data_IF_121077410764
#
_entry.id   IF_121077410764
#
_cell.length_a   1.000
_cell.length_b   1.000
_cell.length_c   1.000
_cell.angle_alpha   90.00
_cell.angle_beta   90.00
_cell.angle_gamma   90.00
#
_symmetry.space_group_name_H-M   'P 1'
#
loop_
_entity.id
_entity.type
_entity.pdbx_description
1 polymer ?
#
# COMPACT_ATOMS: atom_id res chain seq x y z
N UNK A 1 19.01 17.57 5.78
CA UNK A 1 17.94 17.35 5.13
C UNK A 1 17.91 15.70 5.14
N UNK A 2 16.72 15.06 5.50
CA UNK A 2 16.91 14.12 5.56
C UNK A 2 16.36 13.29 4.18
N UNK A 3 17.41 12.28 4.00
CA UNK A 3 17.27 11.69 2.52
C UNK A 3 16.05 10.24 2.85
N UNK A 4 15.37 9.78 2.23
CA UNK A 4 14.59 8.86 2.44
C UNK A 4 14.67 7.50 0.95
N UNK A 5 15.26 6.60 1.01
CA UNK A 5 15.18 5.88 0.14
C UNK A 5 13.82 5.01 0.09
N UNK A 6 13.11 4.80 -1.53
CA UNK A 6 11.80 4.25 -1.41
C UNK A 6 11.84 3.18 -2.34
N UNK A 7 11.67 1.49 -2.18
CA UNK A 7 11.96 0.58 -2.78
C UNK A 7 10.35 0.26 -3.13
N UNK A 8 10.42 0.19 -4.66
CA UNK A 8 8.95 0.14 -5.17
C UNK A 8 8.43 1.49 -5.67
N UNK A 9 9.46 2.44 -5.64
CA UNK A 9 9.29 3.88 -5.39
C UNK A 9 7.88 4.18 -6.68
N UNK A 10 8.10 3.44 -7.95
CA UNK A 10 7.13 3.90 -8.69
C UNK A 10 5.62 3.17 -8.95
N UNK A 11 5.37 2.71 -7.53
CA UNK A 11 4.07 1.80 -7.12
C UNK A 11 3.26 3.37 -6.65
N UNK A 12 2.12 2.48 -6.34
CA UNK A 12 1.07 3.31 -6.19
C UNK A 12 0.91 3.90 -5.00
N UNK A 13 1.34 3.48 -3.74
CA UNK A 13 1.26 3.96 -2.63
C UNK A 13 2.57 4.75 -2.44
N UNK A 14 3.76 4.15 -2.69
CA UNK A 14 4.68 5.03 -3.08
C UNK A 14 5.28 6.26 -3.75
N UNK A 15 4.41 6.52 -4.97
CA UNK A 15 4.48 7.87 -5.24
C UNK A 15 3.49 8.49 -4.91
N UNK A 16 2.46 8.44 -3.82
CA UNK A 16 1.72 9.50 -3.32
C UNK A 16 2.56 9.64 -2.06
N UNK A 17 3.39 8.93 -1.65
CA UNK A 17 4.28 9.02 -0.52
C UNK A 17 5.29 9.48 -0.49
N UNK A 18 5.98 9.49 -1.85
CA UNK A 18 7.07 10.78 -2.49
C UNK A 18 6.48 11.89 -2.42
N UNK A 19 5.43 12.06 -3.14
CA UNK A 19 4.56 13.08 -3.26
C UNK A 19 4.84 14.15 -1.95
N UNK A 20 4.37 13.15 -0.51
CA UNK A 20 4.30 13.87 0.65
C UNK A 20 5.95 14.01 1.64
N UNK A 21 6.44 12.99 1.20
CA UNK A 21 7.69 13.61 1.43
C UNK A 21 8.69 14.39 0.98
N UNK A 22 8.35 14.67 -0.63
CA UNK A 22 8.71 15.78 -0.90
C UNK A 22 8.43 17.27 -0.49
N UNK A 23 6.98 17.85 0.15
CA UNK A 23 6.69 18.12 0.40
C UNK A 23 6.92 18.44 1.32
N UNK A 24 6.97 17.89 2.16
CA UNK A 24 7.76 18.30 3.52
C UNK A 24 9.22 18.62 3.55
N UNK A 25 9.97 18.27 2.54
CA UNK A 25 11.39 18.99 2.23
C UNK A 25 12.38 18.03 2.02
N UNK A 26 11.83 16.49 2.53
CA UNK A 26 12.88 15.65 2.28
C UNK A 26 13.43 15.19 0.62
N UNK A 27 14.31 14.52 0.85
CA UNK A 27 14.90 14.28 -0.22
C UNK A 27 14.36 12.84 -1.18
N UNK A 28 13.77 12.42 -2.14
CA UNK A 28 13.56 11.31 -1.96
C UNK A 28 14.45 10.52 -3.53
N UNK A 29 14.62 9.19 -3.10
CA UNK A 29 15.25 8.24 -3.69
C UNK A 29 14.52 6.82 -4.10
N UNK A 30 14.15 6.75 -5.06
CA UNK A 30 13.74 5.83 -6.03
C UNK A 30 14.24 4.70 -5.92
N UNK A 31 13.98 3.85 -6.29
CA UNK A 31 14.68 2.25 -6.75
C UNK A 31 13.00 1.06 -7.24
N UNK A 32 13.13 1.21 -8.51
CA UNK A 32 11.69 0.40 -9.15
C UNK A 32 12.38 -0.68 -10.17
N UNK A 33 11.71 -1.54 -10.64
CA UNK A 33 12.16 -2.63 -11.60
C UNK A 33 11.25 -2.20 -12.74
N UNK A 34 10.32 -1.76 -12.64
CA UNK A 34 8.78 -1.19 -13.23
C UNK A 34 8.11 -2.77 -13.84
N UNK A 35 7.98 -3.69 -12.66
CA UNK A 35 7.53 -4.88 -13.11
C UNK A 35 6.07 -4.58 -13.11
N UNK A 36 5.56 -4.06 -12.35
CA UNK A 36 4.01 -3.69 -11.92
C UNK A 36 3.90 -2.32 -12.20
N UNK A 37 4.91 -1.45 -12.29
CA UNK A 37 4.32 0.31 -12.21
C UNK A 37 4.95 0.69 -13.76
N UNK A 38 4.93 2.15 -13.64
CA UNK A 38 5.77 2.51 -14.98
C UNK A 38 6.54 3.87 -14.57
N UNK A 39 7.90 4.22 -14.96
CA UNK A 39 8.82 5.32 -15.21
C UNK A 39 7.77 6.67 -14.74
N UNK A 40 6.77 6.86 -15.67
CA UNK A 40 6.05 7.54 -15.57
C UNK A 40 5.21 8.11 -14.36
N UNK A 41 5.13 7.54 -14.06
CA UNK A 41 4.77 7.70 -12.41
C UNK A 41 5.66 8.65 -11.78
N UNK A 42 6.52 8.39 -12.10
CA UNK A 42 7.92 9.14 -10.95
C UNK A 42 8.10 10.76 -11.64
N UNK A 43 7.80 10.49 -13.17
CA UNK A 43 7.67 11.60 -13.63
C UNK A 43 6.48 12.49 -13.71
N UNK A 44 4.96 12.00 -13.12
CA UNK A 44 4.14 12.69 -12.60
C UNK A 44 4.40 13.27 -11.20
N UNK A 45 5.13 12.83 -10.44
CA UNK A 45 5.37 12.98 -8.80
C UNK A 45 6.24 14.24 -9.11
N UNK A 46 7.04 14.65 -10.07
CA UNK A 46 8.00 15.31 -10.26
C UNK A 46 7.63 16.68 -10.81
N UNK A 47 6.40 16.51 -11.84
CA UNK A 47 5.53 17.66 -12.24
C UNK A 47 4.43 18.04 -11.19
N UNK A 48 3.93 17.25 -10.21
CA UNK A 48 2.87 17.91 -9.06
C UNK A 48 4.11 18.65 -8.06
N UNK A 49 5.08 18.06 -7.85
CA UNK A 49 5.73 18.71 -6.58
C UNK A 49 6.81 19.61 -7.17
N UNK A 50 7.04 19.81 -8.40
CA UNK A 50 7.76 20.76 -8.57
C UNK A 50 9.27 20.12 -8.43
N UNK A 51 9.98 19.08 -7.94
CA UNK A 51 10.90 19.01 -7.33
C UNK A 51 11.43 17.16 -8.08
N UNK A 52 13.07 16.95 -7.85
CA UNK A 52 13.28 15.82 -8.72
C UNK A 52 13.41 14.46 -7.64
N UNK A 53 12.61 13.86 -8.35
CA UNK A 53 13.27 12.20 -7.92
C UNK A 53 14.36 11.16 -8.63
N UNK A 54 15.41 11.20 -6.89
CA UNK A 54 16.60 10.85 -7.56
C UNK A 54 16.11 9.21 -8.28
N UNK A 55 16.56 8.45 -9.36
CA UNK A 55 16.02 7.10 -9.85
C UNK A 55 17.48 6.32 -9.74
N UNK A 56 16.92 4.73 -9.72
CA UNK A 56 17.64 3.62 -9.70
C UNK A 56 17.01 2.83 -10.12
N UNK A 57 16.90 2.12 -11.55
CA UNK A 57 16.11 1.63 -11.95
C UNK A 57 16.71 -0.17 -11.67
N UNK A 58 15.74 -0.92 -11.36
CA UNK A 58 16.08 -1.72 -11.21
C UNK A 58 15.72 -2.87 -10.10
N UNK A 59 16.18 -4.25 -9.88
CA UNK A 59 15.06 -4.87 -8.40
C UNK A 59 16.08 -4.98 -7.55
N UNK A 60 15.61 -4.61 -6.73
CA UNK A 60 15.66 -4.42 -4.78
C UNK A 60 16.90 -5.87 -4.97
N UNK A 61 16.49 -7.13 -5.32
CA UNK A 61 16.78 -8.59 -4.91
C UNK A 61 18.77 -8.39 -5.95
N UNK A 62 18.53 -7.18 -6.90
CA UNK A 62 20.45 -7.39 -7.24
C UNK A 62 20.95 -6.44 -6.36
N UNK A 63 21.67 -6.98 -5.23
CA UNK A 63 22.27 -6.74 -4.47
C UNK A 63 23.79 -5.58 -5.03
N UNK A 64 24.62 -5.74 -6.16
CA UNK A 64 25.38 -4.96 -6.29
C UNK A 64 24.73 -3.47 -6.71
N UNK A 65 23.32 -3.42 -7.23
CA UNK A 65 22.58 -2.46 -7.62
C UNK A 65 22.48 -1.53 -6.32
N UNK A 66 22.23 -2.32 -5.15
CA UNK A 66 21.31 -1.61 -3.59
C UNK A 66 23.23 -1.52 -3.45
N UNK A 67 24.14 -1.71 -3.47
CA UNK A 67 25.14 -1.42 -2.57
C UNK A 67 25.37 -0.01 -3.28
N UNK A 68 25.69 0.34 -4.49
CA UNK A 68 25.84 1.15 -5.45
C UNK A 68 24.84 2.29 -4.74
N UNK A 69 23.46 2.15 -4.70
CA UNK A 69 22.80 2.73 -4.21
C UNK A 69 22.68 3.82 -2.56
N UNK A 70 23.43 3.11 -2.27
CA UNK A 70 24.08 3.21 -0.82
C UNK A 70 25.27 3.90 -1.04
N UNK A 71 26.32 3.29 -1.43
CA UNK A 71 27.35 3.86 -1.68
C UNK A 71 27.61 5.68 -2.02
N UNK A 72 26.21 5.67 -3.24
CA UNK A 72 26.31 7.13 -3.74
C UNK A 72 25.42 8.37 -3.18
N UNK A 73 24.79 7.88 -1.63
CA UNK A 73 23.75 8.56 -1.17
C UNK A 73 23.98 8.56 0.14
N UNK A 74 23.88 9.66 0.87
CA UNK A 74 23.91 9.53 2.44
C UNK A 74 21.86 9.32 2.81
N UNK A 75 21.64 7.89 3.02
CA UNK A 75 20.50 7.43 3.92
C UNK A 75 20.15 7.79 4.93
N UNK A 76 19.36 8.16 5.18
CA UNK A 76 18.43 8.29 6.86
C UNK A 76 17.84 7.20 7.20
N UNK A 77 16.26 7.16 6.34
CA UNK A 77 15.71 6.11 6.26
C UNK A 77 15.54 5.50 5.04
N UNK A 78 14.78 4.17 5.18
CA UNK A 78 14.22 3.36 4.33
C UNK A 78 12.69 2.89 4.43
N UNK A 79 12.18 3.16 3.03
CA UNK A 79 10.54 2.77 3.29
C UNK A 79 10.42 1.56 1.73
N UNK A 80 10.36 0.74 2.71
CA UNK A 80 10.19 -0.65 1.38
C UNK A 80 8.58 -1.28 1.07
N UNK A 81 8.52 -0.67 0.23
CA UNK A 81 7.62 -1.23 -0.81
C UNK A 81 7.74 -2.20 -1.98
N UNK A 82 8.77 -2.61 -2.16
CA UNK A 82 9.20 -3.54 -2.73
C UNK A 82 8.88 -4.64 -2.89
N UNK A 83 7.30 -5.44 -3.69
CA UNK A 83 6.94 -6.82 -3.27
C UNK A 83 5.56 -6.71 -4.23
N UNK A 84 5.63 -8.45 -4.57
CA UNK A 84 4.38 -8.55 -5.07
C UNK A 84 3.07 -8.69 -4.82
N UNK A 85 1.97 -8.25 -4.50
CA UNK A 85 1.10 -7.75 -3.93
C UNK A 85 -0.54 -8.61 -4.57
N UNK A 86 -0.46 -9.10 -5.14
CA UNK A 86 -1.82 -9.67 -5.83
C UNK A 86 -2.07 -11.09 -5.25
N UNK A 87 -3.34 -10.84 -3.71
CA UNK A 87 -3.79 -12.68 -3.30
C UNK A 87 -3.89 -13.33 -4.55
N UNK A 88 -4.71 -13.49 -5.10
CA UNK A 88 -5.07 -14.35 -6.11
C UNK A 88 -3.86 -15.18 -6.64
N UNK A 89 -2.69 -14.18 -7.26
CA UNK A 89 -1.80 -14.58 -7.90
C UNK A 89 -1.04 -15.01 -6.48
N UNK A 90 -0.75 -15.12 -5.73
CA UNK A 90 -0.16 -15.74 -4.56
C UNK A 90 -0.56 -16.86 -4.53
N UNK A 91 -1.63 -17.35 -4.44
CA UNK A 91 -2.12 -18.71 -4.78
C UNK A 91 -1.85 -19.29 -5.80
N UNK A 92 -1.66 -18.97 -6.82
CA UNK A 92 -1.21 -19.69 -7.98
C UNK A 92 0.07 -19.93 -8.07
N UNK A 93 1.04 -18.40 -7.70
CA UNK A 93 2.48 -18.49 -7.80
C UNK A 93 3.42 -18.40 -6.70
N UNK A 94 3.11 -19.39 -5.60
CA UNK A 94 3.82 -19.29 -4.46
C UNK A 94 5.19 -18.43 -4.48
N UNK A 95 5.71 -19.80 -4.58
CA UNK A 95 7.25 -19.66 -4.71
C UNK A 95 7.78 -18.22 -5.27
N UNK A 96 6.99 -17.68 -6.55
CA UNK A 96 7.43 -16.74 -7.05
C UNK A 96 7.39 -15.30 -5.67
N UNK A 97 6.71 -15.55 -5.21
CA UNK A 97 6.25 -14.82 -4.28
C UNK A 97 6.88 -14.29 -2.81
N UNK A 98 7.25 -15.57 -2.45
CA UNK A 98 8.58 -15.89 -1.16
C UNK A 98 9.79 -15.80 -1.97
N UNK A 99 10.64 -16.20 -3.25
CA UNK A 99 11.10 -15.32 -3.35
C UNK A 99 11.39 -13.82 -4.29
N UNK A 100 10.45 -13.09 -4.12
CA UNK A 100 10.69 -12.09 -4.99
C UNK A 100 10.55 -11.20 -3.19
N UNK A 101 9.11 -11.27 -2.45
CA UNK A 101 9.36 -10.78 -1.27
C UNK A 101 10.26 -10.81 -0.32
N UNK A 102 10.56 -12.19 0.09
CA UNK A 102 11.21 -12.34 1.29
C UNK A 102 13.12 -11.99 1.28
N UNK A 103 13.26 -12.49 -0.05
CA UNK A 103 14.83 -12.57 -0.62
C UNK A 103 14.64 -10.72 -0.97
N UNK A 104 14.24 -10.28 -1.30
CA UNK A 104 14.26 -8.80 -1.81
C UNK A 104 14.34 -7.85 -0.22
N UNK A 105 13.78 -8.42 0.62
CA UNK A 105 13.92 -7.98 2.14
C UNK A 105 15.16 -8.14 2.60
N UNK A 106 15.68 -8.88 2.43
CA UNK A 106 17.25 -10.01 2.82
C UNK A 106 18.25 -8.94 2.14
N UNK A 107 18.44 -8.87 0.74
CA UNK A 107 18.69 -8.42 0.30
C UNK A 107 19.02 -6.74 0.86
N UNK A 108 17.96 -6.18 0.83
CA UNK A 108 17.89 -4.72 1.24
C UNK A 108 18.27 -4.83 2.68
N UNK A 109 18.31 -5.59 3.92
CA UNK A 109 18.78 -5.48 5.37
C UNK A 109 20.23 -5.81 4.99
N UNK A 110 21.19 -6.73 4.31
CA UNK A 110 22.27 -6.87 4.28
C UNK A 110 22.96 -5.58 3.79
N UNK A 111 22.25 -4.99 2.74
CA UNK A 111 23.25 -3.58 2.44
C UNK A 111 23.05 -2.74 3.27
N UNK A 112 21.76 -2.15 3.99
CA UNK A 112 21.43 -1.17 5.21
C UNK A 112 22.66 -1.67 6.39
N UNK A 113 22.68 -3.39 6.75
CA UNK A 113 23.77 -3.02 8.01
C UNK A 113 24.90 -3.23 7.52
N UNK A 114 25.59 -3.29 6.32
CA UNK A 114 26.71 -2.88 5.91
C UNK A 114 27.43 -1.32 5.95
N UNK A 115 26.35 -0.56 5.19
CA UNK A 115 26.48 0.93 5.26
C UNK A 115 25.63 1.51 6.29
N UNK A 116 25.47 0.73 7.84
CA UNK A 116 25.22 0.98 8.72
C UNK A 116 23.61 2.25 8.51
N UNK A 117 22.93 2.09 7.65
CA UNK A 117 21.75 2.85 7.55
C UNK A 117 20.82 1.55 8.62
N UNK A 118 20.10 2.09 9.62
CA UNK A 118 18.85 1.28 10.41
C UNK A 118 17.53 1.14 11.36
N UNK A 119 17.12 2.38 9.43
CA UNK A 119 16.20 2.81 9.99
C UNK A 119 15.01 2.38 9.07
N UNK A 120 13.55 1.52 9.29
CA UNK A 120 13.17 1.45 8.12
C UNK A 120 11.62 1.09 8.44
N UNK A 121 11.06 1.91 7.23
CA UNK A 121 9.42 1.89 7.72
C UNK A 121 9.20 0.69 6.68
N UNK A 122 8.38 -0.61 6.60
CA UNK A 122 7.85 -1.59 6.08
C UNK A 122 6.23 -1.87 6.15
N UNK A 123 6.45 -2.20 4.32
CA UNK A 123 4.82 -2.03 4.09
C UNK A 123 4.38 -3.37 4.39
N UNK A 124 3.74 -3.44 5.84
CA UNK A 124 3.10 -4.52 6.02
C UNK A 124 1.73 -4.21 5.82
N UNK A 125 0.88 -5.61 6.13
CA UNK A 125 -0.71 -5.43 5.24
C UNK A 125 -1.95 -6.04 7.06
N UNK A 126 -2.69 -5.82 6.58
CA UNK A 126 -3.90 -6.19 7.49
C UNK A 126 -3.78 -7.66 7.64
N UNK A 127 -3.34 -8.42 6.12
CA UNK A 127 -3.39 -9.75 6.26
C UNK A 127 -2.79 -10.46 6.60
N UNK A 128 -1.74 -9.84 7.94
CA UNK A 128 -0.76 -10.70 8.86
C UNK A 128 -1.80 -11.10 9.61
N UNK A 129 -2.85 -10.64 10.18
CA UNK A 129 -4.09 -10.96 11.29
C UNK A 129 -4.55 -11.98 10.75
N UNK A 130 -4.40 -12.73 9.54
CA UNK A 130 -5.20 -13.92 9.24
C UNK A 130 -7.07 -13.53 9.47
N UNK A 131 -7.68 -14.27 9.94
CA UNK A 131 -9.28 -14.46 10.13
C UNK A 131 -9.21 -13.62 12.06
N UNK A 132 -9.25 -12.54 11.78
CA UNK A 132 -9.42 -11.98 13.16
C UNK A 132 -10.61 -12.39 13.69
N UNK A 133 -10.58 -12.52 15.30
CA UNK A 133 -12.13 -12.75 15.71
C UNK A 133 -12.30 -12.39 16.25
N UNK A 134 -12.00 -10.82 16.86
CA UNK A 134 -12.72 -9.91 17.43
C UNK A 134 -12.34 -8.59 16.35
N UNK A 135 -13.58 -7.52 16.38
CA UNK A 135 -13.02 -6.22 15.80
C UNK A 135 -13.57 -4.60 16.67
N UNK A 136 -12.91 -3.89 16.52
CA UNK A 136 -11.81 -3.75 15.68
C UNK A 136 -10.81 -4.35 15.58
N UNK A 137 -9.97 -4.39 14.62
CA UNK A 137 -8.92 -4.96 14.81
C UNK A 137 -7.21 -4.31 15.27
N UNK A 138 -6.86 -4.51 16.36
CA UNK A 138 -5.73 -3.53 17.12
C UNK A 138 -4.63 -4.05 16.87
N UNK A 139 -3.22 -3.58 17.39
CA UNK A 139 -1.98 -4.27 17.08
C UNK A 139 -1.77 -5.32 17.78
N UNK A 140 -2.31 -5.27 19.20
CA UNK A 140 -2.47 -6.32 20.12
C UNK A 140 -2.89 -7.75 19.63
N UNK A 141 -3.98 -7.61 18.61
CA UNK A 141 -4.55 -8.81 17.49
C UNK A 141 -3.41 -10.05 17.05
N UNK A 142 -3.50 -10.85 17.44
CA UNK A 142 -2.89 -11.87 16.70
C UNK A 142 -2.66 -12.41 15.64
N UNK A 143 -1.27 -12.10 15.71
CA UNK A 143 -1.08 -12.44 13.68
C UNK A 143 -0.43 -13.98 13.55
N UNK A 144 -1.03 -14.57 12.43
CA UNK A 144 -0.66 -15.80 11.92
C UNK A 144 -2.08 -16.07 11.38
N UNK A 145 -2.37 -17.62 10.76
CA UNK A 145 -3.43 -18.14 9.96
C UNK A 145 -3.86 -17.61 8.40
N UNK A 146 -2.55 -16.48 8.24
CA UNK A 146 -2.61 -16.31 7.14
C UNK A 146 -3.23 -17.18 5.96
N UNK A 147 -4.27 -16.54 4.68
CA UNK A 147 -4.67 -17.51 3.96
C UNK A 147 -4.23 -17.55 2.93
N UNK A 148 -3.64 -17.03 2.42
CA UNK A 148 -2.53 -16.60 1.25
C UNK A 148 -1.06 -16.57 1.19
N UNK A 149 -0.46 -16.88 0.15
CA UNK A 149 1.13 -16.84 0.31
C UNK A 149 1.88 -15.18 0.37
N UNK A 150 0.27 -14.19 -0.16
CA UNK A 150 1.07 -12.68 0.23
C UNK A 150 1.02 -12.68 1.66
N UNK A 151 0.05 -13.04 2.22
CA UNK A 151 0.04 -12.46 3.49
C UNK A 151 1.06 -13.51 4.06
N UNK A 152 1.18 -14.67 3.96
CA UNK A 152 2.38 -15.00 4.96
C UNK A 152 3.85 -14.35 4.53
N UNK A 153 3.92 -14.31 3.00
CA UNK A 153 5.44 -13.26 3.07
C UNK A 153 5.54 -11.80 3.99
N UNK A 154 4.20 -11.09 4.00
CA UNK A 154 4.41 -10.00 4.85
C UNK A 154 4.35 -10.58 6.74
N UNK A 155 3.93 -11.25 6.79
CA UNK A 155 4.20 -11.80 8.04
C UNK A 155 5.66 -12.56 8.34
N UNK A 156 5.90 -13.51 7.69
CA UNK A 156 7.84 -13.93 7.32
C UNK A 156 8.33 -12.53 7.44
N UNK A 157 8.24 -11.44 6.89
CA UNK A 157 9.01 -10.52 6.70
C UNK A 157 8.88 -9.76 8.03
N UNK A 158 7.53 -9.72 8.42
CA UNK A 158 7.80 -8.71 9.64
C UNK A 158 8.45 -9.59 10.60
N UNK A 159 8.46 -11.01 10.74
CA UNK A 159 9.08 -11.89 11.91
C UNK A 159 10.63 -11.28 11.43
N UNK A 160 11.62 -11.80 10.51
CA UNK A 160 12.39 -11.36 9.98
C UNK A 160 13.16 -9.90 10.69
N UNK A 161 12.24 -8.90 9.98
CA UNK A 161 12.83 -7.69 10.85
C UNK A 161 12.83 -7.21 12.37
N UNK A 162 11.70 -8.38 12.80
CA UNK A 162 11.72 -8.42 14.33
C UNK A 162 13.19 -8.89 15.02
N UNK A 163 13.49 -10.23 14.29
CA UNK A 163 14.91 -11.19 14.42
C UNK A 163 15.90 -10.03 14.15
N UNK A 164 15.81 -9.51 12.94
CA UNK A 164 17.21 -8.22 13.04
C UNK A 164 17.07 -7.07 14.45
N UNK A 165 16.47 -6.47 14.82
CA UNK A 165 16.38 -5.96 15.81
C UNK A 165 16.52 -6.65 17.37
N UNK A 166 16.27 -7.62 17.65
CA UNK A 166 16.64 -8.92 18.29
C UNK A 166 18.37 -9.10 18.84
N UNK A 167 18.84 -9.14 17.60
CA UNK A 167 20.55 -9.56 16.94
C UNK A 167 21.39 -7.89 17.37
N UNK A 168 19.99 -6.95 17.24
CA UNK A 168 21.04 -5.25 17.08
C UNK A 168 19.86 -4.24 17.27
N UNK A 169 19.96 -4.50 18.75
CA UNK A 169 18.72 -3.35 19.15
C UNK A 169 19.21 -1.54 18.73
N UNK A 170 20.03 -1.42 18.00
CA UNK A 170 20.31 -0.17 17.40
C UNK A 170 19.27 0.33 16.15
N UNK A 171 18.64 -0.89 15.92
CA UNK A 171 17.65 -0.67 14.26
C UNK A 171 16.33 -0.01 15.03
N UNK A 172 15.48 1.01 13.91
CA UNK A 172 14.53 1.22 14.44
C UNK A 172 13.92 0.97 13.10
N UNK A 173 12.61 -0.20 13.62
CA UNK A 173 11.87 -1.24 12.60
C UNK A 173 10.33 -0.23 12.77
N UNK A 174 9.59 -0.03 11.74
CA UNK A 174 8.28 0.62 12.20
C UNK A 174 7.58 -0.80 11.28
N UNK A 175 6.49 -1.18 11.13
CA UNK A 175 5.56 -2.30 10.24
C UNK A 175 4.26 -1.58 10.36
N UNK A 176 4.02 -1.13 9.37
CA UNK A 176 2.72 -0.14 9.00
C UNK A 176 2.04 -1.02 8.49
N UNK A 177 0.98 -1.73 9.14
CA UNK A 177 -0.23 -2.94 8.33
C UNK A 177 -1.45 -1.51 7.61
N UNK A 178 -1.55 -2.00 6.52
CA UNK A 178 -2.56 -1.24 5.69
C UNK A 178 -3.45 -2.24 5.78
N UNK A 179 -4.73 -1.27 5.49
CA UNK A 179 -5.79 -2.24 5.34
C UNK A 179 -6.26 -1.50 3.65
N UNK A 180 -7.49 -1.53 3.33
CA UNK A 180 -7.39 -1.18 1.87
C UNK A 180 -7.03 0.00 1.15
N UNK A 181 -6.01 0.22 0.41
CA UNK A 181 -5.72 2.00 0.12
C UNK A 181 -6.34 1.84 -1.40
N UNK A 182 -6.95 2.96 -1.27
CA UNK A 182 -7.94 3.36 -2.37
C UNK A 182 -7.75 4.71 -2.85
N UNK A 183 -8.63 5.74 -3.75
CA UNK A 183 -8.28 6.82 -4.21
C UNK A 183 -7.28 7.19 -5.35
N UNK A 184 -7.34 8.16 -5.36
CA UNK A 184 -6.19 9.00 -5.82
C UNK A 184 -6.02 10.18 -5.83
N UNK A 185 -4.83 10.83 -6.56
CA UNK A 185 -4.10 12.19 -6.34
C UNK A 185 -4.78 13.02 -6.77
N UNK A 186 -5.56 14.45 -5.90
CA UNK A 186 -6.45 15.52 -6.72
C UNK A 186 -5.93 16.08 -7.83
N UNK A 187 -4.80 16.33 -8.32
CA UNK A 187 -4.68 16.28 -9.20
C UNK A 187 -5.50 15.56 -10.70
N UNK A 188 -5.33 14.34 -10.30
CA UNK A 188 -5.91 13.20 -10.89
C UNK A 188 -4.74 13.22 -12.24
N UNK A 189 -3.01 13.11 -11.73
CA UNK A 189 -1.98 12.81 -12.62
C UNK A 189 -1.85 11.52 -12.18
N UNK A 190 -2.16 11.02 -10.57
CA UNK A 190 -1.49 10.43 -10.08
C UNK A 190 -2.91 9.16 -9.57
N UNK A 191 -2.70 7.68 -9.48
CA UNK A 191 -3.61 6.48 -9.40
C UNK A 191 -3.10 5.25 -9.51
N UNK A 192 -4.19 4.18 -9.02
CA UNK A 192 -3.64 2.80 -9.13
C UNK A 192 -3.94 2.64 -10.42
N UNK A 193 -2.74 2.11 -10.98
CA UNK A 193 -3.04 1.95 -12.61
C UNK A 193 -2.21 0.12 -12.90
N UNK A 194 -3.19 -0.78 -11.97
CA UNK A 194 -3.05 -2.53 -12.53
C UNK A 194 -2.66 -2.66 -13.51
N UNK A 195 -1.69 -3.53 -14.34
CA UNK A 195 -1.32 -4.24 -15.71
C UNK A 195 -2.95 -5.07 -15.42
N UNK A 196 -3.58 -5.03 -16.73
CA UNK A 196 -5.36 -5.89 -16.69
C UNK A 196 -6.17 -5.20 -16.52
N UNK A 197 -7.04 -6.46 -16.16
CA UNK A 197 -8.19 -6.80 -15.51
C UNK A 197 -7.75 -6.15 -13.86
N UNK A 198 -8.46 -5.20 -13.67
CA UNK A 198 -7.75 -5.25 -11.76
C UNK A 198 -8.36 -6.02 -10.99
N UNK A 199 -7.89 -6.79 -10.04
CA UNK A 199 -8.34 -8.02 -9.16
C UNK A 199 -9.24 -7.44 -8.11
N UNK A 200 -8.88 -5.94 -7.68
CA UNK A 200 -9.29 -4.88 -6.57
C UNK A 200 -10.53 -4.38 -6.94
N UNK A 201 -11.33 -4.13 -5.66
CA UNK A 201 -13.34 -3.43 -6.08
C UNK A 201 -13.31 -2.41 -6.34
N UNK A 202 -12.09 -1.29 -6.09
CA UNK A 202 -12.21 -0.08 -6.16
C UNK A 202 -11.59 0.39 -8.01
N UNK A 203 -10.41 -0.22 -8.77
CA UNK A 203 -9.87 0.19 -9.55
C UNK A 203 -11.37 -0.55 -10.69
N UNK A 204 -11.66 -1.84 -10.10
CA UNK A 204 -12.88 -2.64 -10.94
C UNK A 204 -14.27 -1.60 -11.46
N UNK A 205 -14.70 -0.90 -9.93
CA UNK A 205 -15.63 -0.41 -9.93
C UNK A 205 -15.44 1.02 -11.12
N UNK A 206 -14.24 1.64 -10.65
CA UNK A 206 -13.85 2.76 -11.52
C UNK A 206 -14.02 2.58 -13.03
N UNK A 207 -13.91 1.27 -13.34
CA UNK A 207 -13.50 0.87 -15.07
C UNK A 207 -15.22 0.82 -15.37
N UNK A 208 -16.22 0.40 -14.45
CA UNK A 208 -17.18 0.01 -15.10
C UNK A 208 -17.80 1.50 -15.26
N UNK A 209 -17.90 2.68 -13.99
CA UNK A 209 -18.36 3.91 -13.91
C UNK A 209 -17.94 4.28 -15.16
N UNK A 210 -16.61 4.26 -15.79
CA UNK A 210 -16.64 4.88 -17.05
C UNK A 210 -16.82 4.46 -18.52
N UNK A 211 -17.55 2.61 -18.54
CA UNK A 211 -18.04 1.96 -19.04
C UNK A 211 -17.04 1.26 -20.02
N UNK A 212 -15.70 0.91 -19.11
CA UNK A 212 -14.66 0.06 -19.93
C UNK A 212 -14.74 -1.04 -19.54
N UNK A 213 -15.58 -1.62 -18.65
CA UNK A 213 -16.24 -2.80 -18.01
C UNK A 213 -17.74 -2.76 -17.80
N UNK A 214 -18.52 -4.30 -18.37
CA UNK A 214 -19.78 -3.71 -17.86
C UNK A 214 -20.54 -3.85 -16.93
N UNK A 215 -20.03 -4.52 -15.85
CA UNK A 215 -20.78 -5.02 -14.54
C UNK A 215 -19.69 -5.09 -13.20
N UNK A 216 -19.82 -4.62 -12.45
CA UNK A 216 -18.97 -4.97 -11.12
C UNK A 216 -19.44 -7.01 -10.32
N UNK A 217 -18.64 -7.33 -10.47
CA UNK A 217 -18.66 -8.27 -9.64
C UNK A 217 -19.00 -8.60 -8.05
N UNK A 218 -20.10 -8.58 -7.40
CA UNK A 218 -20.02 -8.47 -6.12
C UNK A 218 -20.21 -9.85 -5.40
N UNK A 219 -19.09 -10.46 -4.87
CA UNK A 219 -18.56 -11.94 -4.55
C UNK A 219 -19.61 -11.91 -2.92
N UNK A 220 -20.40 -12.83 -2.82
CA UNK A 220 -21.30 -13.22 -1.57
C UNK A 220 -22.26 -11.90 -1.61
N UNK A 221 -23.47 -12.19 -0.80
CA UNK A 221 -24.70 -11.31 -0.61
C UNK A 221 -25.11 -11.94 1.04
N UNK A 222 -24.62 -13.10 1.08
CA UNK A 222 -25.25 -14.03 2.51
C UNK A 222 -24.07 -13.66 3.90
N UNK A 223 -23.06 -12.47 3.59
CA UNK A 223 -22.17 -12.66 4.49
C UNK A 223 -22.87 -12.11 5.96
N UNK A 224 -22.74 -11.73 7.49
CA UNK A 224 -23.32 -11.70 8.60
C UNK A 224 -22.52 -10.40 8.74
N UNK A 225 -23.62 -9.32 7.66
CA UNK A 225 -23.44 -7.71 7.80
C UNK A 225 -24.31 -7.12 7.58
N UNK A 226 -24.07 -5.85 7.45
CA UNK A 226 -25.68 -4.96 7.56
C UNK A 226 -26.38 -5.23 6.18
N UNK A 227 -25.70 -5.60 4.82
CA UNK A 227 -26.63 -5.81 3.42
C UNK A 227 -25.86 -6.59 2.99
N UNK A 228 -25.41 -7.90 3.72
CA UNK A 228 -25.14 -9.41 3.09
C UNK A 228 -23.40 -9.02 2.24
N UNK A 229 -23.07 -8.43 2.07
CA UNK A 229 -21.43 -8.23 1.49
C UNK A 229 -20.62 -7.80 1.84
N UNK A 230 -19.40 -8.05 1.60
CA UNK A 230 -18.07 -7.85 2.37
C UNK A 230 -18.10 -6.45 2.87
N UNK A 231 -17.46 -6.55 4.52
CA UNK A 231 -17.09 -5.30 4.38
C UNK A 231 -15.58 -5.04 5.14
N UNK A 232 -15.03 -3.71 4.22
CA UNK A 232 -13.62 -3.78 4.44
C UNK A 232 -13.50 -2.27 4.77
N UNK A 233 -12.15 -1.98 5.80
CA UNK A 233 -12.24 -0.86 6.37
C UNK A 233 -11.03 0.11 4.75
N UNK A 234 -11.27 0.91 4.12
CA UNK A 234 -11.18 1.65 3.27
C UNK A 234 -10.18 2.93 3.24
N UNK A 235 -9.25 3.23 3.10
CA UNK A 235 -8.39 4.37 3.50
C UNK A 235 -7.71 4.98 2.37
N UNK A 236 -7.93 5.82 2.07
CA UNK A 236 -7.29 7.28 1.23
C UNK A 236 -5.83 6.84 1.01
N UNK A 237 -5.46 6.45 -0.47
CA UNK A 237 -4.02 6.53 -0.31
C UNK A 237 -3.28 8.14 -0.15
N UNK A 238 -3.95 8.82 -0.10
CA UNK A 238 -3.08 10.34 0.30
C UNK A 238 -2.94 10.09 1.58
N UNK A 239 -3.82 9.65 2.56
CA UNK A 239 -3.84 9.49 3.92
C UNK A 239 -2.91 8.67 4.55
N UNK A 240 -2.79 7.35 3.80
CA UNK A 240 -1.76 6.19 3.92
C UNK A 240 -0.60 6.67 3.68
N UNK A 241 -0.07 7.68 2.38
CA UNK A 241 1.20 8.42 2.62
C UNK A 241 1.36 9.51 3.49
N UNK A 242 0.74 10.07 4.17
CA UNK A 242 0.97 11.26 5.23
C UNK A 242 1.26 10.00 6.39
N UNK A 243 0.62 8.96 6.57
CA UNK A 243 0.88 8.04 7.78
C UNK A 243 2.65 7.34 7.80
N UNK A 244 3.03 7.44 6.78
CA UNK A 244 5.16 7.41 6.24
C UNK A 244 5.91 8.43 6.61
N UNK A 245 5.21 9.69 6.56
CA UNK A 245 5.62 10.92 6.68
C UNK A 245 5.78 11.31 8.05
N UNK A 246 4.23 10.88 9.06
CA UNK A 246 3.92 10.64 10.12
C UNK A 246 5.14 10.00 11.08
N UNK A 247 5.48 8.90 10.79
CA UNK A 247 6.30 7.84 11.46
C UNK A 247 7.71 9.10 11.29
N UNK A 248 8.66 9.11 9.89
CA UNK A 248 9.50 9.98 10.23
C UNK A 248 9.91 10.89 11.01
N UNK A 249 8.52 11.25 11.16
CA UNK A 249 8.71 13.16 12.04
C UNK A 249 8.55 12.62 13.67
N UNK A 250 7.86 11.29 14.10
CA UNK A 250 7.80 11.03 15.38
C UNK A 250 8.27 10.08 16.03
N UNK A 251 8.73 8.83 15.35
CA UNK A 251 9.86 8.05 15.36
C UNK A 251 11.45 8.24 15.86
N UNK A 252 11.69 8.78 16.48
CA UNK A 252 13.32 9.09 17.18
C UNK A 252 14.44 8.03 17.79
N UNK A 253 13.70 7.48 18.24
CA UNK A 253 14.21 6.20 19.10
C UNK A 253 14.31 4.95 18.17
N UNK A 254 15.09 3.75 18.73
CA UNK A 254 15.14 2.61 17.75
C UNK A 254 14.19 1.75 18.84
N UNK A 255 13.77 0.63 18.48
CA UNK A 255 12.88 -0.27 18.51
C UNK A 255 12.14 -0.51 17.48
N UNK A 256 11.17 -1.82 17.69
CA UNK A 256 10.45 -2.00 16.73
C UNK A 256 8.86 -1.39 17.07
N UNK A 257 7.94 -1.07 16.10
CA UNK A 257 6.91 -0.28 16.10
C UNK A 257 5.92 -0.74 15.53
N UNK A 258 4.75 -0.84 16.17
CA UNK A 258 3.45 -1.58 14.86
C UNK A 258 2.30 -0.52 15.09
N UNK A 259 2.23 -0.27 13.48
CA UNK A 259 0.63 0.43 13.72
C UNK A 259 -0.25 0.02 12.40
N UNK A 260 -1.61 0.06 13.06
CA UNK A 260 -2.69 -0.30 11.59
C UNK A 260 -2.35 1.29 11.24
N UNK A 261 -2.90 1.04 9.52
CA UNK A 261 -3.05 2.39 9.19
C UNK A 261 -4.44 2.63 8.43
N UNK A 262 -5.43 2.40 8.98
CA UNK A 262 -6.79 2.39 8.62
C UNK A 262 -7.76 3.66 8.98
N UNK A 263 -8.93 3.86 8.85
CA UNK A 263 -10.27 4.85 8.80
C UNK A 263 -10.86 4.49 10.00
N UNK A 264 -11.09 3.38 10.43
CA UNK A 264 -11.32 2.49 11.64
C UNK A 264 -13.12 2.36 11.53
N UNK A 265 -13.19 2.57 10.42
CA UNK A 265 -14.52 2.45 9.59
C UNK A 265 -14.64 1.69 8.70
N UNK A 266 -15.36 0.25 8.73
CA UNK A 266 -16.26 -0.48 7.28
C UNK A 266 -16.95 -0.57 6.43
N UNK A 267 -16.63 -0.04 5.26
CA UNK A 267 -17.99 -0.34 4.11
C UNK A 267 -17.75 -1.48 3.28
N UNK A 268 -18.94 -1.79 3.37
CA UNK A 268 -19.46 -2.61 2.55
C UNK A 268 -19.21 -2.58 1.33
N UNK A 269 -19.48 -3.84 0.32
CA UNK A 269 -19.12 -3.64 -1.19
C UNK A 269 -20.13 -2.44 -2.03
N UNK A 270 -21.39 -2.73 -1.48
CA UNK A 270 -22.61 -2.18 -1.87
C UNK A 270 -22.60 -0.65 -1.75
N UNK A 271 -21.93 -0.09 -0.10
CA UNK A 271 -21.90 0.86 0.28
C UNK A 271 -21.04 1.83 -0.76
N UNK A 272 -19.37 1.26 -1.37
CA UNK A 272 -18.74 1.52 -2.07
C UNK A 272 -18.88 1.72 -3.39
N UNK A 273 -19.85 0.89 -3.94
CA UNK A 273 -20.61 1.42 -5.42
C UNK A 273 -21.77 2.24 -5.25
N UNK A 274 -21.80 2.60 -4.23
CA UNK A 274 -22.92 3.62 -4.08
C UNK A 274 -21.78 5.01 -4.10
N UNK A 275 -20.79 4.96 -3.42
CA UNK A 275 -20.33 6.13 -3.20
C UNK A 275 -19.73 6.73 -4.89
N UNK A 276 -19.31 5.56 -5.40
CA UNK A 276 -18.93 5.46 -6.75
C UNK A 276 -19.98 5.87 -7.65
N UNK A 277 -21.33 5.74 -7.91
CA UNK A 277 -22.55 5.93 -8.39
C UNK A 277 -22.79 7.81 -8.01
N UNK A 278 -22.25 8.20 -6.46
CA UNK A 278 -22.91 9.32 -6.21
C UNK A 278 -21.76 10.55 -7.27
N UNK A 279 -20.57 10.11 -7.43
CA UNK A 279 -19.08 10.58 -8.02
C UNK A 279 -19.64 10.47 -9.38
N UNK A 280 -19.81 9.75 -9.87
CA UNK A 280 -20.41 9.50 -11.62
C UNK A 280 -21.32 9.91 -11.79
N UNK A 281 -22.09 10.34 -11.26
CA UNK A 281 -23.88 11.08 -11.51
C UNK A 281 -24.63 9.96 -12.23
N UNK A 282 -24.40 8.78 -12.41
CA UNK A 282 -25.42 7.50 -12.38
C UNK A 282 -25.58 6.15 -12.12
N UNK A 283 -25.99 5.53 -12.41
CA UNK A 283 -25.65 3.65 -11.54
C UNK A 283 -24.59 3.27 -12.42
N UNK A 284 -24.43 2.64 -11.18
CA UNK A 284 -22.68 1.37 -11.64
C UNK A 284 -23.89 0.50 -11.44
N UNK A 285 -23.74 -1.03 -12.96
CA UNK A 285 -24.48 -2.09 -12.75
C UNK A 285 -23.42 -2.88 -11.84
N UNK A 286 -23.83 -3.81 -11.33
CA UNK A 286 -23.28 -5.10 -10.53
C UNK A 286 -24.33 -6.53 -10.88
N UNK A 287 -23.50 -7.33 -10.42
CA UNK A 287 -24.03 -8.51 -10.36
C UNK A 287 -23.80 -9.68 -9.00
N UNK A 288 -24.55 -10.18 -8.33
CA UNK A 288 -23.98 -10.84 -7.54
C UNK A 288 -23.39 -12.22 -7.84
N UNK A 289 -22.06 -12.68 -7.23
CA UNK A 289 -21.56 -13.79 -7.53
C UNK A 289 -21.38 -14.52 -6.23
N UNK A 290 -21.12 -15.94 -6.41
CA UNK A 290 -21.36 -16.94 -4.99
C UNK A 290 -19.75 -16.39 -4.40
N UNK A 291 -19.65 -16.28 -3.17
CA UNK A 291 -18.12 -15.98 -2.04
C UNK A 291 -16.91 -16.53 -2.66
N UNK A 292 -16.39 -16.05 -2.85
CA UNK A 292 -15.04 -16.47 -2.92
C UNK A 292 -14.15 -17.39 -2.18
N UNK A 293 -13.14 -18.15 -2.00
CA UNK A 293 -13.08 -18.82 -1.07
C UNK A 293 -11.87 -17.97 -0.07
N UNK A 294 -11.62 -17.99 0.46
CA UNK A 294 -11.14 -17.32 1.82
C UNK A 294 -11.47 -15.61 1.89
N UNK A 295 -12.72 -15.50 1.70
CA UNK A 295 -13.04 -14.21 1.88
C UNK A 295 -13.80 -14.33 3.39
N UNK A 296 -13.63 -13.18 4.49
CA UNK A 296 -14.21 -13.28 5.85
C UNK A 296 -15.18 -11.75 5.84
N UNK A 297 -16.16 -11.93 6.50
CA UNK A 297 -17.07 -10.83 6.30
C UNK A 297 -16.93 -9.83 6.46
N UNK A 298 -15.80 -9.30 7.50
CA UNK A 298 -15.81 -8.18 7.90
C UNK A 298 -14.02 -8.04 8.23
N UNK A 299 -13.16 -6.76 8.25
CA UNK A 299 -12.13 -6.31 8.59
C UNK A 299 -11.65 -4.63 8.54
N UNK A 300 -12.00 -4.68 9.50
CA UNK A 300 -11.15 -2.84 9.65
C UNK A 300 -10.73 -2.73 11.10
N UNK A 301 -9.93 -1.42 11.21
CA UNK A 301 -8.75 -1.07 11.85
C UNK A 301 -9.49 -0.49 13.43
N UNK A 302 -8.50 -0.70 14.13
CA UNK A 302 -8.46 0.39 15.06
C UNK A 302 -7.13 1.13 15.10
N UNK A 303 -7.06 2.32 14.47
CA UNK A 303 -6.12 2.82 14.35
C UNK A 303 -5.59 4.30 15.23
N UNK A 304 -6.93 4.23 16.40
CA UNK A 304 -6.47 5.29 17.14
C UNK A 304 -5.18 5.23 18.62
N UNK A 305 -3.73 4.06 17.94
CA UNK A 305 -2.74 4.26 18.31
C UNK A 305 -2.03 5.26 17.68
N UNK A 306 -2.14 4.94 16.26
CA UNK A 306 -1.61 5.74 15.30
C UNK A 306 -1.56 7.47 15.63
N UNK A 307 -2.99 7.00 15.73
CA UNK A 307 -3.49 8.99 16.42
C UNK A 307 -2.85 9.51 17.78
N UNK A 308 -2.88 8.74 18.31
CA UNK A 308 -2.11 8.85 20.04
C UNK A 308 -0.35 8.95 19.83
N UNK A 309 0.27 8.25 19.02
CA UNK A 309 1.74 7.99 19.36
C UNK A 309 2.48 9.23 17.76
N UNK A 310 1.45 8.97 16.66
CA UNK A 310 2.11 9.91 15.91
C UNK A 310 1.48 11.13 15.16
N UNK A 311 0.29 11.43 15.97
CA UNK A 311 -0.44 12.93 15.52
C UNK A 311 -1.25 12.36 13.97
N UNK A 312 -1.20 10.99 13.36
CA UNK A 312 -1.62 10.60 12.42
C UNK A 312 -3.17 10.12 12.30
N UNK A 313 -4.11 10.74 11.80
CA UNK A 313 -5.76 10.09 11.48
C UNK A 313 -5.97 10.22 10.07
N UNK A 314 -6.21 9.19 9.68
CA UNK A 314 -7.57 9.14 8.22
C UNK A 314 -8.55 10.30 8.36
N UNK A 315 -8.14 11.25 7.18
CA UNK A 315 -9.11 12.67 6.97
C UNK A 315 -10.32 12.38 5.93
N UNK A 316 -9.55 11.71 5.09
CA UNK A 316 -10.54 11.70 3.74
C UNK A 316 -11.35 10.75 3.65
N UNK A 317 -12.68 11.06 3.26
CA UNK A 317 -13.87 9.91 3.42
C UNK A 317 -14.01 9.03 2.35
N UNK A 318 -15.04 7.77 1.98
CA UNK A 318 -15.29 7.06 1.07
C UNK A 318 -15.49 8.22 -0.59
N UNK A 319 -16.33 9.20 0.04
CA UNK A 319 -16.68 10.15 -1.16
C UNK A 319 -15.80 10.52 -1.75
N UNK A 320 -14.56 11.19 -1.35
CA UNK A 320 -13.45 11.65 -1.87
C UNK A 320 -12.50 10.31 -2.47
N UNK A 321 -12.30 9.47 -2.12
CA UNK A 321 -11.74 7.77 -2.67
C UNK A 321 -12.51 7.86 -3.84
N UNK A 322 -13.91 7.90 -4.34
CA UNK A 322 -14.67 7.54 -5.56
C UNK A 322 -14.54 8.51 -6.05
N UNK A 323 -14.42 9.51 -5.55
CA UNK A 323 -14.49 11.32 -6.58
C UNK A 323 -12.86 11.23 -7.31
N UNK A 324 -11.74 11.30 -6.39
CA UNK A 324 -10.34 11.13 -7.06
C UNK A 324 -10.05 9.72 -7.78
N UNK A 325 -11.23 8.60 -7.29
CA UNK A 325 -10.28 7.63 -8.46
C UNK A 325 -11.17 7.80 -9.54
N UNK A 326 -12.01 8.45 -9.71
CA UNK A 326 -13.10 8.38 -10.88
C UNK A 326 -12.53 9.88 -11.48
N UNK A 327 -11.68 10.85 -11.17
CA UNK A 327 -10.93 11.84 -11.55
C UNK A 327 -9.74 11.40 -12.40
N UNK A 328 -9.06 10.36 -11.90
CA UNK A 328 -7.72 9.42 -12.40
C UNK A 328 -8.43 8.69 -13.56
N UNK A 329 -8.98 8.03 -13.45
CA UNK A 329 -9.93 7.21 -14.80
C UNK A 329 -10.22 7.93 -15.69
N UNK A 330 -10.78 8.99 -15.83
CA UNK A 330 -11.56 9.49 -16.10
C UNK A 330 -10.21 10.75 -17.21
N UNK A 331 -9.48 11.24 -16.52
CA UNK A 331 -7.70 11.40 -17.40
C UNK A 331 -6.87 10.85 -17.72
N UNK A 332 -7.31 9.36 -17.36
CA UNK A 332 -6.25 8.71 -18.44
C UNK A 332 -6.69 7.02 -18.57
N UNK A 333 -7.79 6.76 -19.47
CA UNK A 333 -8.34 5.97 -19.58
C UNK A 333 -7.54 4.62 -20.23
N UNK A 334 -6.27 4.82 -20.34
CA UNK A 334 -5.34 3.78 -20.23
C UNK A 334 -4.21 3.92 -19.36
N UNK A 335 -4.93 4.25 -18.40
CA UNK A 335 -3.24 4.84 -17.01
C UNK A 335 -2.52 5.39 -17.66
N UNK A 336 -1.07 5.20 -16.87
CA UNK A 336 0.37 5.48 -17.67
C UNK A 336 0.51 5.49 -19.07
N UNK A 337 0.10 4.45 -19.69
CA UNK A 337 0.40 4.23 -21.24
C UNK A 337 0.06 5.44 -22.20
N UNK A 338 -1.00 6.33 -21.77
CA UNK A 338 -1.35 7.68 -22.55
C UNK A 338 0.21 8.72 -22.45
N UNK A 339 0.73 8.43 -21.68
CA UNK A 339 2.03 9.37 -21.73
C UNK A 339 3.30 8.46 -21.92
N UNK A 340 3.12 7.07 -22.47
CA UNK A 340 4.39 6.50 -23.03
C UNK A 340 4.32 6.64 -24.78
#
# INVERSE_FOLDING_TARGET
>A
MTTVLVTGGAGFIATHTDIELLNKGYDVISVDNYGNSSPVALDRVEQITGKPVKRYDGDVRDEALMERVFAENNIDWVIHFAGLKAVGESVAKPIEYYDNNLYSTLVLLKVMKKHNVKKIIFSSSATVYGTPKELPITEETPTGGTTNPYGTSKLFQEQILRDVHVADPSWTIVLLRYFNPVGAHESGLLGEDPKGIPANLTPYVAKVAVGELKEVQVYGDDYDTPDGTGVRDYIHVVDLAKGHVAVIDHIDKEGVFVYNLGTGHGYSVLEVIKAYEKAAGHPIPYAIKPRRPGDIAACYADASKAEKELGWKAELTIDDMASSSLNWQTKNPNGFRDAE
#
